data_IF_043746487798
#
_entry.id   IF_043746487798
#
_cell.length_a   1.000
_cell.length_b   1.000
_cell.length_c   1.000
_cell.angle_alpha   90.00
_cell.angle_beta   90.00
_cell.angle_gamma   90.00
#
_symmetry.space_group_name_H-M   'P 1'
#
loop_
_entity.id
_entity.type
_entity.pdbx_description
1 polymer ?
#
# COMPACT_ATOMS: atom_id res chain seq x y z
N UNK A 1 22.91 -10.31 2.88
CA UNK A 1 23.02 -9.76 3.97
C UNK A 1 22.69 -7.91 4.12
N UNK A 2 21.88 -7.66 4.34
CA UNK A 2 21.53 -6.27 4.23
C UNK A 2 20.67 -5.54 5.06
N UNK A 3 21.22 -4.24 5.89
CA UNK A 3 20.31 -3.42 6.78
C UNK A 3 19.14 -2.61 6.30
N UNK A 4 17.98 -3.11 6.55
CA UNK A 4 17.03 -2.71 6.37
C UNK A 4 16.27 -1.72 7.16
N UNK A 5 15.57 -0.51 6.67
CA UNK A 5 15.22 0.49 8.50
C UNK A 5 13.15 -0.35 8.19
N UNK A 6 12.70 -0.32 8.86
CA UNK A 6 11.24 -0.89 9.20
C UNK A 6 10.34 0.30 9.67
N UNK A 7 9.33 0.45 9.21
CA UNK A 7 8.50 1.39 10.57
C UNK A 7 7.13 1.74 9.56
N UNK A 8 6.30 2.27 10.25
CA UNK A 8 5.27 2.35 9.46
C UNK A 8 4.16 3.68 10.41
N UNK A 9 2.93 4.44 9.23
CA UNK A 9 2.82 6.14 9.98
C UNK A 9 0.98 5.35 9.47
N UNK A 10 -0.17 4.62 10.03
CA UNK A 10 -0.96 4.07 9.69
C UNK A 10 -2.30 4.96 9.91
N UNK A 11 -3.13 5.82 8.89
CA UNK A 11 -4.58 6.01 9.13
C UNK A 11 -5.58 6.14 8.17
N UNK A 12 -6.44 6.27 8.38
CA UNK A 12 -7.48 6.39 7.00
C UNK A 12 -8.39 7.69 7.47
N UNK A 13 -8.61 8.76 6.52
CA UNK A 13 -9.37 9.84 6.70
C UNK A 13 -10.32 9.81 6.34
N UNK A 14 -11.47 10.28 6.76
CA UNK A 14 -12.83 10.75 6.25
C UNK A 14 -12.71 12.02 6.45
N UNK A 15 -12.20 13.15 5.44
CA UNK A 15 -12.26 14.61 5.38
C UNK A 15 -13.52 14.83 6.08
N UNK A 16 -14.96 14.25 5.93
CA UNK A 16 -16.17 14.77 6.30
C UNK A 16 -16.34 14.12 8.20
N UNK A 17 -15.99 13.96 8.39
CA UNK A 17 -15.86 13.25 9.68
C UNK A 17 -15.65 14.54 10.93
N UNK A 18 -16.39 14.50 11.70
CA UNK A 18 -16.28 15.96 12.40
C UNK A 18 -15.20 15.74 13.84
N UNK A 19 -14.19 14.59 13.71
CA UNK A 19 -13.30 14.34 14.85
C UNK A 19 -11.92 14.15 14.48
N UNK A 20 -11.26 15.01 14.62
CA UNK A 20 -9.44 14.86 14.15
C UNK A 20 -8.54 14.14 14.85
N UNK A 21 -7.91 12.99 13.89
CA UNK A 21 -6.78 12.02 14.85
C UNK A 21 -6.04 12.98 15.53
N UNK A 22 -6.17 13.02 16.91
CA UNK A 22 -4.99 13.96 17.61
C UNK A 22 -3.88 13.12 17.87
N UNK A 23 -2.83 13.60 18.81
CA UNK A 23 -1.73 12.81 18.91
C UNK A 23 -1.72 11.89 19.86
N UNK A 24 -2.55 11.65 20.89
CA UNK A 24 -3.00 10.78 21.64
C UNK A 24 -3.74 9.71 21.27
N UNK A 25 -4.49 10.05 20.04
CA UNK A 25 -5.43 8.95 19.40
C UNK A 25 -3.97 7.83 18.82
N UNK A 26 -2.68 8.57 18.36
CA UNK A 26 -1.57 7.58 17.93
C UNK A 26 -0.91 7.21 19.11
N UNK A 27 -0.63 7.44 20.56
CA UNK A 27 -0.11 7.19 21.39
C UNK A 27 -0.97 5.77 22.43
N UNK A 28 -2.14 5.98 21.94
CA UNK A 28 -3.05 5.35 22.71
C UNK A 28 -3.01 3.57 21.59
N UNK A 29 -2.65 2.61 22.49
CA UNK A 29 -3.00 0.90 21.93
C UNK A 29 -4.58 1.06 22.10
N UNK A 30 -5.03 0.69 20.76
CA UNK A 30 -6.22 -0.04 20.76
C UNK A 30 -7.06 -1.60 20.07
N UNK A 31 -7.08 -1.82 18.90
CA UNK A 31 -6.76 -3.22 18.12
C UNK A 31 -5.52 -3.28 17.77
N UNK A 32 -4.18 -2.21 17.68
CA UNK A 32 -2.97 -2.85 17.56
C UNK A 32 -2.21 -2.00 18.22
N UNK A 33 -1.27 -1.88 18.58
CA UNK A 33 -0.11 -1.52 19.62
C UNK A 33 -0.25 0.37 19.15
N UNK A 34 0.07 0.77 20.39
CA UNK A 34 -0.19 2.56 20.38
C UNK A 34 1.99 2.77 20.04
N UNK A 35 1.99 3.83 19.41
CA UNK A 35 3.19 4.53 18.99
C UNK A 35 4.71 3.32 19.86
N UNK A 36 4.81 2.89 19.15
CA UNK A 36 6.37 2.09 19.25
C UNK A 36 7.77 2.60 18.36
N UNK A 37 8.52 2.91 19.21
CA UNK A 37 9.83 3.76 18.79
C UNK A 37 11.13 3.35 18.72
N UNK A 38 11.56 2.28 17.45
CA UNK A 38 13.25 2.02 17.83
C UNK A 38 12.83 0.80 18.45
N UNK A 39 14.49 -0.46 19.35
CA UNK A 39 14.00 -1.40 19.04
C UNK A 39 12.88 -2.24 19.39
N UNK A 40 12.19 -1.76 20.55
CA UNK A 40 10.91 -2.43 20.94
C UNK A 40 9.65 -2.56 19.77
N UNK A 41 9.70 -1.98 18.48
CA UNK A 41 9.04 -1.88 17.40
C UNK A 41 8.59 -3.73 17.01
N UNK A 42 9.68 -4.49 16.95
CA UNK A 42 9.56 -5.95 16.72
C UNK A 42 8.61 -6.41 17.24
N UNK A 43 8.99 -6.71 18.80
CA UNK A 43 8.54 -7.58 19.77
C UNK A 43 6.56 -6.60 19.64
N UNK A 44 6.54 -5.95 19.75
CA UNK A 44 5.33 -4.90 19.83
C UNK A 44 4.46 -5.41 18.90
N UNK A 45 4.93 -5.75 17.22
CA UNK A 45 4.19 -5.75 16.34
C UNK A 45 4.17 -7.45 15.81
N UNK A 46 4.64 -8.24 17.39
CA UNK A 46 4.56 -10.19 17.25
C UNK A 46 3.56 -10.45 16.93
N UNK A 47 3.00 -11.51 16.15
CA UNK A 47 1.43 -12.14 16.15
C UNK A 47 0.33 -11.09 15.86
N UNK A 48 0.46 -9.89 15.63
CA UNK A 48 -0.76 -9.24 14.57
C UNK A 48 -0.60 -10.21 13.62
N UNK A 49 -2.08 -9.56 12.92
CA UNK A 49 -2.30 -9.48 11.21
C UNK A 49 -2.36 -8.42 10.48
N UNK A 50 -1.08 -7.94 11.09
CA UNK A 50 -0.40 -5.95 10.16
C UNK A 50 0.21 -6.46 9.37
N UNK A 51 0.50 -5.65 8.11
CA UNK A 51 1.57 -5.20 7.35
C UNK A 51 3.05 -5.50 8.05
N UNK A 52 3.38 -4.74 8.71
CA UNK A 52 4.76 -4.27 9.35
C UNK A 52 4.98 -5.92 10.03
N UNK A 53 4.30 -6.42 10.62
CA UNK A 53 4.49 -8.17 11.38
C UNK A 53 4.60 -9.08 10.39
N UNK A 54 3.82 -9.12 8.86
CA UNK A 54 4.07 -9.74 8.01
C UNK A 54 5.51 -9.53 7.82
N UNK A 55 6.15 -8.10 7.35
CA UNK A 55 7.26 -7.86 6.47
C UNK A 55 8.30 -8.29 7.40
N UNK A 56 8.35 -7.67 9.07
CA UNK A 56 9.52 -8.11 9.94
C UNK A 56 10.04 -9.44 9.78
N UNK A 57 8.79 -10.40 10.11
CA UNK A 57 9.17 -11.66 9.71
C UNK A 57 9.49 -12.22 8.48
N UNK A 58 9.26 -11.67 7.54
CA UNK A 58 10.04 -12.23 6.23
C UNK A 58 11.48 -11.76 5.73
N UNK A 59 11.74 -10.52 6.11
CA UNK A 59 12.91 -9.86 6.20
C UNK A 59 13.98 -10.89 7.38
N UNK A 60 13.39 -10.85 8.77
CA UNK A 60 14.42 -11.41 9.47
C UNK A 60 14.71 -13.44 8.84
N UNK A 61 13.63 -13.78 8.29
CA UNK A 61 13.92 -15.27 7.48
C UNK A 61 14.54 -15.23 6.50
N UNK A 62 14.67 -14.37 5.66
CA UNK A 62 15.59 -13.86 4.56
C UNK A 62 17.12 -13.45 5.14
N UNK A 63 17.61 -13.08 6.52
CA UNK A 63 18.69 -12.99 6.78
C UNK A 63 19.10 -11.61 6.76
N UNK A 64 18.05 -11.06 6.51
CA UNK A 64 18.62 -9.38 6.71
C UNK A 64 18.58 -8.67 8.48
N UNK A 65 19.26 -7.93 8.49
CA UNK A 65 19.56 -6.98 9.60
C UNK A 65 18.27 -5.83 9.89
N UNK A 66 17.49 -5.76 10.76
CA UNK A 66 16.68 -4.87 10.37
C UNK A 66 16.99 -3.84 11.47
N UNK A 67 16.77 -2.26 11.29
CA UNK A 67 16.87 -1.25 11.96
C UNK A 67 15.50 -0.45 12.10
N UNK A 68 14.86 -0.97 13.13
CA UNK A 68 13.57 -0.44 13.09
C UNK A 68 13.33 1.23 13.72
N UNK A 69 12.44 1.85 13.31
CA UNK A 69 12.06 3.09 13.30
C UNK A 69 10.97 3.27 14.21
N UNK A 70 10.06 4.38 14.01
CA UNK A 70 8.72 4.49 14.71
C UNK A 70 7.82 3.46 13.55
N UNK A 71 6.55 2.49 14.36
CA UNK A 71 5.58 2.65 14.47
C UNK A 71 4.08 2.95 15.00
N UNK A 72 3.36 3.33 14.59
CA UNK A 72 1.62 4.06 14.85
C UNK A 72 0.37 3.95 14.09
N UNK A 73 -0.33 3.42 14.66
CA UNK A 73 -1.74 3.66 13.99
C UNK A 73 -2.83 4.53 14.85
N UNK A 74 -3.73 5.36 14.18
CA UNK A 74 -4.78 5.89 14.72
C UNK A 74 -6.22 5.18 13.99
N UNK A 75 -7.26 4.46 14.73
CA UNK A 75 -8.51 4.16 14.09
C UNK A 75 -9.36 6.19 12.71
N UNK A 76 -9.36 4.80 12.14
CA UNK A 76 -9.89 5.87 11.19
C UNK A 76 -11.12 6.75 11.72
N UNK A 77 -10.58 8.56 11.22
CA UNK A 77 -11.48 9.60 11.75
C UNK A 77 -10.84 10.48 10.70
N UNK A 78 -11.41 12.26 11.19
CA UNK A 78 -11.13 12.96 10.08
C UNK A 78 -9.36 13.40 10.03
N UNK A 79 -9.49 13.99 9.30
CA UNK A 79 -7.67 15.16 9.05
C UNK A 79 -7.02 14.80 10.22
N UNK A 80 -5.80 13.93 9.84
CA UNK A 80 -4.69 14.13 10.95
C UNK A 80 -4.03 15.84 11.44
N UNK A 81 -4.42 15.66 12.83
CA UNK A 81 -3.72 17.13 13.08
C UNK A 81 -2.27 17.58 12.80
N UNK A 82 -1.97 18.72 12.29
CA UNK A 82 -0.42 18.92 11.98
C UNK A 82 -0.17 18.58 13.28
N UNK A 83 0.50 18.76 14.37
CA UNK A 83 0.93 18.45 15.50
C UNK A 83 1.20 16.58 15.58
N UNK A 84 0.43 16.05 15.28
CA UNK A 84 0.62 14.85 15.24
C UNK A 84 1.05 13.93 14.04
N UNK A 85 0.82 14.61 12.70
CA UNK A 85 1.75 14.13 11.55
C UNK A 85 3.54 14.20 11.86
N UNK A 86 3.16 15.65 12.35
CA UNK A 86 5.12 16.29 12.47
C UNK A 86 5.47 15.49 13.29
N UNK A 87 4.78 15.15 14.76
CA UNK A 87 5.80 14.29 15.71
C UNK A 87 5.84 13.17 14.97
N UNK A 88 5.11 12.26 14.53
CA UNK A 88 5.32 11.00 14.16
C UNK A 88 6.28 11.24 13.04
N UNK A 89 6.25 11.97 11.87
CA UNK A 89 7.27 12.00 10.63
C UNK A 89 8.27 12.30 11.06
N UNK A 90 8.55 13.14 12.15
CA UNK A 90 9.53 14.10 13.09
C UNK A 90 10.42 12.97 13.66
N UNK A 91 9.60 12.06 14.13
CA UNK A 91 10.58 10.90 15.21
C UNK A 91 10.99 10.02 14.05
N UNK A 92 10.49 9.78 12.82
CA UNK A 92 10.37 9.14 11.80
C UNK A 92 11.74 8.97 10.56
N UNK A 93 12.01 10.52 10.67
CA UNK A 93 13.23 11.05 9.82
C UNK A 93 14.58 11.21 10.71
N UNK A 94 14.32 11.52 12.09
CA UNK A 94 15.06 11.66 12.87
C UNK A 94 15.80 10.10 13.44
N UNK A 95 15.16 9.15 13.05
CA UNK A 95 15.72 7.79 13.32
C UNK A 95 16.23 7.09 11.58
N UNK A 96 15.96 7.53 10.66
CA UNK A 96 16.69 7.51 9.53
C UNK A 96 17.58 8.13 9.38
N UNK A 97 17.93 9.27 10.27
CA UNK A 97 18.77 10.45 9.92
C UNK A 97 20.10 9.79 11.16
N UNK A 98 20.08 8.66 12.48
CA UNK A 98 20.80 8.62 13.03
C UNK A 98 21.07 6.76 12.62
N UNK A 99 20.25 6.34 11.58
CA UNK A 99 20.41 4.86 11.23
C UNK A 99 21.55 4.23 10.58
N UNK A 100 22.70 5.56 10.67
CA UNK A 100 23.83 4.71 9.73
C UNK A 100 23.76 4.67 8.05
N UNK A 101 24.28 3.62 7.67
CA UNK A 101 23.82 3.03 5.97
C UNK A 101 23.05 1.56 6.14
N UNK A 102 22.11 2.52 5.20
CA UNK A 102 21.09 1.37 4.89
C UNK A 102 21.05 1.48 3.26
N UNK A 103 20.87 -0.39 3.62
CA UNK A 103 20.53 -1.06 1.85
C UNK A 103 19.37 -0.61 1.84
N UNK A 104 18.26 -0.40 2.20
CA UNK A 104 16.57 -0.49 1.98
C UNK A 104 16.02 -0.32 3.18
N UNK A 105 14.20 0.39 2.82
CA UNK A 105 13.33 0.86 3.54
C UNK A 105 12.29 0.07 3.32
N UNK A 106 11.81 -0.51 4.24
CA UNK A 106 10.48 -0.97 4.33
C UNK A 106 9.50 -0.08 5.19
N UNK A 107 8.46 0.20 4.96
CA UNK A 107 7.18 1.18 5.19
C UNK A 107 6.10 0.71 5.35
N UNK A 108 5.20 0.39 6.38
CA UNK A 108 3.54 0.21 7.05
C UNK A 108 2.60 1.71 6.83
N UNK A 109 2.21 1.48 5.50
CA UNK A 109 1.42 2.49 5.14
C UNK A 109 0.03 2.55 5.01
N UNK A 110 -1.11 3.07 5.12
CA UNK A 110 -2.44 3.22 5.05
C UNK A 110 -2.57 3.31 3.28
N UNK A 111 -2.49 4.87 3.18
CA UNK A 111 -2.42 5.30 1.51
C UNK A 111 -3.59 6.42 1.48
N UNK A 112 -4.41 6.19 2.49
CA UNK A 112 -5.53 7.10 2.69
C UNK A 112 -5.57 8.14 3.84
N UNK A 113 -4.23 8.63 4.42
CA UNK A 113 -3.95 9.67 5.39
C UNK A 113 -3.78 11.23 4.65
N UNK A 114 -5.18 11.98 5.24
CA UNK A 114 -4.96 13.08 4.75
C UNK A 114 -4.52 13.99 6.16
N UNK A 115 -3.51 15.01 6.23
CA UNK A 115 -3.45 15.50 6.99
C UNK A 115 -4.08 17.06 7.04
N UNK A 116 -3.85 17.96 8.13
CA UNK A 116 -4.45 19.10 7.92
C UNK A 116 -3.54 19.77 6.72
N UNK A 117 -2.52 19.74 5.87
CA UNK A 117 -1.91 20.75 5.54
C UNK A 117 -1.06 20.07 4.26
N UNK A 118 -1.56 18.82 4.27
CA UNK A 118 -1.35 17.71 3.01
C UNK A 118 -2.53 16.55 2.87
N UNK A 119 -2.88 17.01 1.56
CA UNK A 119 -4.38 16.33 0.88
C UNK A 119 -3.77 14.96 0.74
N UNK A 120 -2.46 14.55 0.43
CA UNK A 120 -1.14 12.91 0.59
C UNK A 120 -0.13 13.01 1.64
N UNK A 121 -0.88 12.65 3.13
CA UNK A 121 0.28 12.51 3.98
C UNK A 121 1.28 11.07 3.67
N UNK A 122 1.09 10.53 2.94
CA UNK A 122 1.93 8.87 2.85
C UNK A 122 3.03 9.62 2.01
N UNK A 123 2.38 10.58 0.67
CA UNK A 123 3.33 10.95 -0.68
C UNK A 123 4.15 11.88 -0.40
N UNK A 124 3.80 12.75 0.76
CA UNK A 124 4.77 13.98 1.81
C UNK A 124 5.93 13.28 2.78
N UNK A 125 5.16 12.45 3.28
CA UNK A 125 6.58 11.69 4.14
C UNK A 125 7.18 10.78 3.26
N UNK A 126 7.07 9.77 1.96
CA UNK A 126 7.90 9.44 0.94
C UNK A 126 8.69 10.64 0.44
N UNK A 127 8.07 11.42 0.37
CA UNK A 127 9.03 12.77 -0.46
C UNK A 127 9.83 13.61 0.33
N UNK A 128 10.05 13.44 2.05
CA UNK A 128 11.02 13.59 3.49
C UNK A 128 11.79 12.32 3.38
N UNK A 129 11.56 11.20 3.30
CA UNK A 129 12.45 10.22 3.26
C UNK A 129 13.50 9.93 2.17
N UNK A 130 12.78 10.47 1.09
CA UNK A 130 13.55 10.33 -0.45
C UNK A 130 14.39 11.42 -0.24
N UNK A 131 14.51 12.58 -0.02
CA UNK A 131 14.95 13.84 -0.12
C UNK A 131 16.32 13.36 0.84
N UNK A 132 15.73 12.65 2.80
CA UNK A 132 16.87 12.55 3.41
C UNK A 132 17.92 11.18 2.78
N UNK A 133 17.28 10.01 2.48
CA UNK A 133 17.95 9.31 2.04
C UNK A 133 18.83 8.77 0.22
N UNK A 134 18.18 9.89 -0.77
CA UNK A 134 18.73 9.52 -1.73
C UNK A 134 17.96 8.82 -2.38
N UNK A 135 18.49 8.83 -4.01
CA UNK A 135 17.87 7.42 -4.88
C UNK A 135 18.06 6.38 -4.60
N UNK A 136 19.24 6.14 -4.32
CA UNK A 136 19.65 4.37 -4.75
C UNK A 136 19.34 4.02 -3.42
N UNK A 137 18.79 4.12 -2.59
CA UNK A 137 18.10 2.88 -1.40
C UNK A 137 16.67 2.64 -1.86
N UNK A 138 16.11 1.77 -2.46
CA UNK A 138 14.73 1.45 -2.54
C UNK A 138 14.06 1.36 -1.01
N UNK A 139 12.35 1.80 -1.79
CA UNK A 139 11.89 2.22 -0.30
C UNK A 139 10.74 1.52 -0.76
N UNK A 140 10.37 0.40 -0.38
CA UNK A 140 8.99 -0.54 -0.56
C UNK A 140 8.21 -0.07 0.68
N UNK A 141 6.88 0.14 0.05
CA UNK A 141 5.34 -0.08 1.44
C UNK A 141 4.50 -0.63 0.96
N UNK A 142 4.07 -1.15 1.79
CA UNK A 142 2.68 -2.39 1.82
C UNK A 142 1.73 -0.66 2.15
N UNK A 143 0.07 -1.09 1.44
CA UNK A 143 -0.42 -0.58 1.35
C UNK A 143 -1.88 -0.87 1.81
N UNK A 144 -2.61 -0.16 2.35
CA UNK A 144 -4.42 -0.82 2.72
C UNK A 144 -5.35 -1.18 1.12
N UNK A 145 -6.08 -1.62 1.10
CA UNK A 145 -7.06 -1.65 0.06
C UNK A 145 -7.14 -0.17 -0.28
N UNK A 146 -8.00 0.26 0.21
CA UNK A 146 -8.69 1.86 0.53
C UNK A 146 -7.46 2.87 0.19
N UNK A 147 -6.27 2.62 0.02
CA UNK A 147 -5.23 3.38 -0.67
C UNK A 147 -6.09 4.56 -1.72
N UNK A 148 -6.04 5.80 -1.71
CA UNK A 148 -6.28 6.79 -2.60
C UNK A 148 -4.50 6.76 -3.39
N UNK A 149 -4.28 6.35 -3.92
CA UNK A 149 -2.66 5.78 -4.72
C UNK A 149 -2.72 7.18 -5.58
N UNK A 150 -1.77 8.13 -4.97
CA UNK A 150 -1.27 9.35 -5.72
C UNK A 150 -0.28 9.14 -7.08
N UNK A 151 0.15 9.91 -8.08
CA UNK A 151 1.10 9.74 -8.33
C UNK A 151 2.65 10.44 -7.71
N UNK A 152 2.33 10.77 -6.41
CA UNK A 152 3.56 11.47 -5.53
C UNK A 152 4.02 10.32 -4.79
N UNK A 153 3.62 9.61 -4.49
CA UNK A 153 3.86 7.97 -3.70
C UNK A 153 4.55 7.29 -4.83
N UNK A 154 3.72 7.29 -6.11
CA UNK A 154 4.48 6.64 -7.08
C UNK A 154 5.60 6.98 -7.09
N UNK A 155 5.95 8.36 -7.33
CA UNK A 155 6.97 9.24 -7.75
C UNK A 155 8.36 8.55 -6.90
N UNK A 156 7.98 8.55 -5.53
CA UNK A 156 8.84 8.31 -4.16
C UNK A 156 9.07 6.92 -3.51
N UNK A 157 8.03 6.20 -3.61
CA UNK A 157 8.88 4.77 -3.44
C UNK A 157 9.43 4.11 -4.79
N UNK A 158 9.96 2.78 -4.43
CA UNK A 158 10.54 2.11 -5.19
C UNK A 158 9.30 1.00 -6.02
N UNK A 159 8.51 0.41 -5.34
CA UNK A 159 7.74 -0.18 -5.04
C UNK A 159 6.37 -0.04 -3.96
N UNK A 160 5.46 -0.18 -4.32
CA UNK A 160 4.37 -0.19 -3.43
C UNK A 160 3.07 -1.48 -3.43
N UNK A 161 2.97 -1.81 -2.43
CA UNK A 161 1.60 -3.71 -2.45
C UNK A 161 0.72 -3.62 -1.74
N UNK A 162 -0.34 -3.45 -2.56
CA UNK A 162 -1.71 -3.27 -2.14
C UNK A 162 -2.53 -4.32 -1.85
N UNK A 163 -3.21 -4.39 -0.42
CA UNK A 163 -4.18 -5.79 -0.34
C UNK A 163 -4.59 -5.84 -1.19
N UNK A 164 -4.90 -7.69 -1.21
CA UNK A 164 -6.04 -7.91 -2.25
C UNK A 164 -7.18 -8.46 -2.07
N UNK A 165 -7.95 -8.48 -0.41
CA UNK A 165 -8.84 -8.35 0.12
C UNK A 165 -9.79 -7.50 1.08
N UNK A 166 -11.23 -7.44 0.63
CA UNK A 166 -12.01 -6.66 1.32
C UNK A 166 -13.06 -7.68 1.48
N UNK A 167 -13.63 -7.99 2.29
CA UNK A 167 -12.96 -7.63 4.08
C UNK A 167 -11.25 -8.27 4.18
N UNK A 168 -10.59 -7.46 5.30
CA UNK A 168 -9.10 -7.71 4.85
C UNK A 168 -8.65 -8.65 5.41
N UNK A 169 -8.23 -9.76 5.05
CA UNK A 169 -7.93 -11.37 5.76
C UNK A 169 -6.56 -10.63 5.47
N UNK A 170 -5.47 -10.44 4.37
CA UNK A 170 -3.95 -10.32 3.82
C UNK A 170 -3.08 -9.29 4.05
N UNK A 171 -3.67 -8.57 5.31
CA UNK A 171 -2.84 -7.55 6.08
C UNK A 171 -0.91 -7.82 6.03
N UNK A 172 -1.07 -8.67 7.06
CA UNK A 172 0.77 -9.51 7.09
C UNK A 172 0.95 -10.36 5.95
N UNK A 173 0.23 -10.85 4.61
CA UNK A 173 0.58 -11.77 3.72
C UNK A 173 0.94 -10.28 2.87
N UNK A 174 0.38 -9.14 2.91
CA UNK A 174 0.75 -8.37 1.67
C UNK A 174 2.40 -7.77 2.00
N UNK A 175 2.89 -7.61 3.68
CA UNK A 175 4.07 -7.48 4.24
C UNK A 175 5.05 -8.07 3.58
N UNK A 176 4.71 -9.17 3.83
CA UNK A 176 5.06 -10.36 3.33
C UNK A 176 5.89 -10.71 2.11
N UNK A 177 4.64 -9.85 1.04
CA UNK A 177 5.18 -9.97 -0.31
C UNK A 177 5.77 -8.60 -0.40
N UNK A 178 5.30 -7.55 0.00
CA UNK A 178 6.28 -6.10 -0.04
C UNK A 178 8.14 -6.48 0.67
N UNK A 179 7.98 -7.42 1.51
CA UNK A 179 9.79 -7.86 1.87
C UNK A 179 9.89 -8.53 1.06
N UNK A 180 9.75 -9.69 -0.04
CA UNK A 180 10.12 -10.18 -0.75
C UNK A 180 10.33 -9.28 -1.89
N UNK A 181 9.52 -8.77 -2.13
CA UNK A 181 9.67 -7.71 -3.31
C UNK A 181 11.06 -6.95 -2.91
N UNK A 182 11.32 -6.41 -1.78
CA UNK A 182 12.21 -5.47 -1.09
C UNK A 182 13.59 -6.42 -1.42
N UNK A 183 13.29 -7.56 -1.01
CA UNK A 183 14.85 -8.42 -0.76
C UNK A 183 15.30 -8.89 -2.56
N UNK A 184 14.14 -9.17 -3.34
CA UNK A 184 14.54 -8.81 -4.50
C UNK A 184 15.20 -7.52 -5.11
N UNK A 185 14.45 -6.35 -5.31
CA UNK A 185 15.09 -4.93 -5.76
C UNK A 185 16.99 -5.02 -5.02
N UNK A 186 17.42 -5.94 -4.06
CA UNK A 186 18.23 -5.76 -3.30
C UNK A 186 19.04 -6.00 -4.10
N UNK A 187 18.84 -8.00 -4.42
CA UNK A 187 19.99 -8.36 -4.93
C UNK A 187 19.71 -8.71 -6.58
N UNK A 188 19.00 -7.88 -7.47
CA UNK A 188 18.75 -7.79 -8.76
C UNK A 188 19.64 -6.06 -9.16
N UNK A 189 19.34 -5.49 -7.66
CA UNK A 189 20.11 -4.13 -7.86
C UNK A 189 19.87 -3.30 -9.47
N UNK A 190 18.33 -4.15 -9.67
CA UNK A 190 17.68 -3.35 -11.04
C UNK A 190 16.41 -2.14 -10.58
N UNK A 191 16.18 -1.15 -11.18
CA UNK A 191 15.21 -0.19 -10.80
C UNK A 191 13.67 -1.05 -11.73
N UNK A 192 12.96 -1.16 -11.35
CA UNK A 192 11.28 -1.63 -11.99
C UNK A 192 10.84 -0.31 -12.73
N UNK A 193 10.44 -0.62 -14.09
CA UNK A 193 9.51 0.29 -14.90
C UNK A 193 8.07 0.21 -14.02
N UNK A 194 7.62 1.64 -13.55
CA UNK A 194 6.10 1.84 -13.14
C UNK A 194 5.30 2.55 -13.93
N UNK A 195 4.07 1.74 -14.35
CA UNK A 195 3.40 2.13 -14.99
C UNK A 195 1.59 2.27 -14.45
N UNK A 196 1.62 3.86 -13.83
CA UNK A 196 0.42 3.92 -12.90
C UNK A 196 -0.72 4.53 -14.04
N UNK A 197 -1.94 4.21 -13.36
CA UNK A 197 -3.18 4.60 -14.04
C UNK A 197 -4.14 5.47 -12.94
N UNK A 198 -4.47 6.60 -12.90
CA UNK A 198 -5.70 6.76 -12.14
C UNK A 198 -7.25 6.90 -12.86
N UNK A 199 -7.86 5.89 -12.28
CA UNK A 199 -9.46 6.04 -12.67
C UNK A 199 -10.33 7.42 -12.54
N UNK A 200 -11.28 7.91 -13.01
CA UNK A 200 -12.10 8.88 -13.42
C UNK A 200 -13.35 8.48 -13.07
N UNK A 201 -13.54 7.59 -12.19
CA UNK A 201 -14.93 7.37 -11.07
C UNK A 201 -14.89 7.20 -10.16
N UNK A 202 -15.49 7.34 -8.71
CA UNK A 202 -15.34 6.50 -7.27
C UNK A 202 -16.13 5.23 -7.58
N UNK A 203 -15.74 4.51 -6.67
CA UNK A 203 -16.53 3.13 -6.48
C UNK A 203 -16.94 3.34 -4.94
N UNK A 204 -17.88 3.04 -4.30
CA UNK A 204 -18.87 3.16 -2.87
C UNK A 204 -18.63 2.16 -2.28
N UNK A 205 -17.98 2.66 -1.26
CA UNK A 205 -16.78 1.26 -0.02
C UNK A 205 -17.39 0.07 0.40
N UNK A 206 -19.26 0.31 0.15
CA UNK A 206 -19.81 -1.06 0.71
C UNK A 206 -20.05 -2.07 -1.03
N UNK A 207 -19.41 -1.45 -1.74
CA UNK A 207 -19.32 -2.37 -3.22
C UNK A 207 -17.93 -2.79 -3.81
N UNK A 208 -16.81 -2.70 -2.91
CA UNK A 208 -15.56 -2.75 -3.08
C UNK A 208 -15.37 -4.33 -2.92
N UNK A 209 -16.01 -5.26 -2.54
CA UNK A 209 -15.97 -6.37 -2.26
C UNK A 209 -15.36 -7.45 -2.81
N UNK A 210 -14.35 -7.80 -2.80
CA UNK A 210 -13.00 -8.78 -3.63
C UNK A 210 -14.11 -10.19 -3.45
N UNK A 211 -14.87 -10.01 -2.85
CA UNK A 211 -15.52 -11.84 -3.39
C UNK A 211 -16.99 -11.76 -4.29
N UNK A 212 -17.24 -10.23 -4.40
CA UNK A 212 -18.48 -10.23 -5.68
C UNK A 212 -18.18 -9.23 -6.30
N UNK A 213 -18.31 -9.69 -7.81
CA UNK A 213 -18.23 -8.97 -8.64
C UNK A 213 -18.62 -7.46 -8.61
N UNK A 214 -17.77 -6.24 -9.38
CA UNK A 214 -16.88 -6.70 -10.06
C UNK A 214 -15.58 -6.68 -9.66
N UNK A 215 -15.59 -6.74 -8.22
CA UNK A 215 -14.24 -5.99 -8.12
C UNK A 215 -13.12 -7.83 -8.20
N UNK A 216 -13.59 -9.00 -7.83
CA UNK A 216 -13.35 -10.08 -7.75
C UNK A 216 -12.68 -10.53 -9.37
N UNK A 217 -13.71 -10.27 -10.59
CA UNK A 217 -13.15 -10.14 -11.72
C UNK A 217 -11.73 -9.41 -12.01
N UNK A 218 -11.67 -8.12 -11.58
CA UNK A 218 -10.32 -7.62 -11.87
C UNK A 218 -9.04 -8.16 -10.86
N UNK A 219 -9.22 -8.56 -9.65
CA UNK A 219 -8.17 -9.44 -9.20
C UNK A 219 -7.62 -10.66 -9.41
N UNK A 220 -8.97 -11.52 -10.14
CA UNK A 220 -8.42 -12.39 -11.48
C UNK A 220 -7.99 -12.05 -11.97
N UNK A 221 -8.10 -11.11 -13.21
CA UNK A 221 -7.44 -10.39 -14.00
C UNK A 221 -6.03 -10.01 -13.89
N UNK A 222 -6.05 -9.40 -12.61
CA UNK A 222 -4.37 -8.86 -11.94
C UNK A 222 -3.52 -10.90 -11.65
N UNK A 223 -3.76 -11.06 -11.13
CA UNK A 223 -3.74 -13.03 -10.68
C UNK A 223 -3.19 -13.23 -12.05
N UNK A 224 -4.02 -13.26 -13.29
CA UNK A 224 -3.48 -14.07 -14.77
C UNK A 224 -2.65 -13.44 -15.51
N UNK A 225 -2.05 -11.54 -15.20
CA UNK A 225 -0.88 -10.93 -15.74
C UNK A 225 -0.23 -11.02 -15.05
N UNK A 226 -0.37 -11.58 -13.71
CA UNK A 226 1.09 -11.58 -12.69
C UNK A 226 1.82 -13.41 -12.81
N UNK A 227 0.72 -13.41 -13.31
CA UNK A 227 1.11 -15.49 -13.31
C UNK A 227 1.66 -15.70 -15.14
N UNK A 228 1.43 -15.07 -15.99
CA UNK A 228 1.24 -15.61 -17.19
C UNK A 228 -0.11 -16.37 -17.62
N UNK A 229 -0.74 -15.78 -18.00
CA UNK A 229 -1.86 -16.94 -18.42
C UNK A 229 -1.03 -18.23 -18.66
N UNK A 230 -2.17 -19.23 -17.79
CA UNK A 230 -1.33 -20.12 -17.18
C UNK A 230 -2.13 -21.51 -18.60
N UNK A 231 -0.91 -21.88 -19.37
CA UNK A 231 -1.10 -23.19 -19.83
C UNK A 231 -0.93 -24.11 -18.69
N UNK A 232 -1.90 -24.71 -18.63
CA UNK A 232 -2.38 -26.28 -17.78
C UNK A 232 -3.68 -26.86 -16.85
N UNK A 233 -4.61 -25.43 -16.94
CA UNK A 233 -5.55 -25.36 -15.96
C UNK A 233 -6.80 -26.43 -17.34
N UNK A 234 -7.44 -27.39 -17.00
CA UNK A 234 -8.42 -28.23 -17.44
C UNK A 234 -9.32 -26.91 -18.03
N UNK A 235 -9.48 -26.94 -19.57
CA UNK A 235 -10.35 -26.09 -19.80
C UNK A 235 -9.69 -24.10 -19.91
N UNK A 236 -8.99 -24.12 -19.99
CA UNK A 236 -7.89 -22.88 -20.05
C UNK A 236 -7.38 -22.45 -21.95
N UNK A 237 -8.31 -21.69 -22.07
CA UNK A 237 -7.77 -21.81 -23.92
C UNK A 237 -6.17 -21.75 -24.74
N UNK A 238 -5.84 -22.02 -25.88
CA UNK A 238 -4.65 -22.82 -26.53
C UNK A 238 -3.68 -21.70 -26.52
N UNK A 239 -3.71 -20.30 -25.60
CA UNK A 239 -2.70 -18.99 -25.91
C UNK A 239 -2.36 -18.36 -24.85
N UNK A 240 -2.08 -19.53 -23.52
CA UNK A 240 -1.49 -18.42 -22.44
C UNK A 240 -0.16 -17.55 -22.96
N UNK A 241 -0.32 -16.66 -22.34
CA UNK A 241 1.05 -15.93 -22.92
C UNK A 241 2.07 -15.87 -21.87
N UNK A 242 3.36 -15.51 -21.50
CA UNK A 242 4.31 -15.74 -20.92
C UNK A 242 3.85 -14.52 -19.80
N UNK A 243 4.43 -14.32 -19.03
CA UNK A 243 4.47 -13.43 -17.79
C UNK A 243 4.97 -12.08 -18.23
N UNK A 244 5.80 -11.63 -19.67
CA UNK A 244 6.24 -10.41 -20.41
C UNK A 244 7.09 -9.58 -18.94
N UNK A 245 7.53 -10.36 -18.24
CA UNK A 245 8.80 -9.58 -17.07
C UNK A 245 7.86 -8.69 -16.19
N UNK A 246 6.51 -9.16 -15.97
CA UNK A 246 5.56 -8.11 -14.99
C UNK A 246 6.01 -8.74 -13.61
N UNK A 247 6.47 -8.08 -12.12
CA UNK A 247 7.23 -8.25 -11.38
C UNK A 247 6.03 -7.97 -9.95
N UNK A 248 5.44 -7.32 -10.25
CA UNK A 248 4.04 -6.96 -9.21
C UNK A 248 2.77 -5.80 -9.87
N UNK A 249 1.51 -5.60 -9.32
CA UNK A 249 0.75 -4.94 -9.76
C UNK A 249 -0.12 -4.86 -8.60
N UNK A 250 -0.30 -3.13 -8.25
CA UNK A 250 -0.85 -3.11 -7.09
C UNK A 250 -2.18 -2.71 -7.82
N UNK A 251 -3.43 -2.66 -7.06
CA UNK A 251 -4.53 -1.82 -7.36
C UNK A 251 -5.12 -1.76 -6.51
N UNK A 252 -6.14 -0.53 -6.12
CA UNK A 252 -6.58 0.17 -5.11
C UNK A 252 -8.08 0.94 -5.38
N UNK A 253 -8.97 0.62 -5.01
CA UNK A 253 -10.60 1.56 -5.09
C UNK A 253 -10.62 2.58 -4.76
N UNK A 254 -9.69 2.66 -4.10
CA UNK A 254 -9.54 4.35 -2.94
C UNK A 254 -10.75 4.32 -2.07
N UNK A 255 -10.46 5.51 -1.13
CA UNK A 255 -11.52 5.62 0.04
C UNK A 255 -12.07 6.90 -0.38
N UNK A 256 -13.91 7.16 -1.05
CA UNK A 256 -14.23 8.02 -1.64
C UNK A 256 -14.88 9.37 0.03
N UNK A 257 -14.60 8.77 0.84
CA UNK A 257 -14.81 9.99 2.02
C UNK A 257 -14.08 10.90 2.44
N UNK A 258 -12.90 11.34 1.17
CA UNK A 258 -11.80 11.76 1.17
C UNK A 258 -11.92 13.57 -0.02
N UNK A 259 -12.24 14.55 0.68
CA UNK A 259 -12.29 15.49 -0.17
C UNK A 259 -10.70 15.96 -0.92
N UNK A 260 -10.19 15.13 -1.80
CA UNK A 260 -8.77 15.37 -2.43
C UNK A 260 -8.44 15.07 -3.63
N UNK A 261 -7.53 15.76 -4.31
CA UNK A 261 -7.23 15.91 -6.11
C UNK A 261 -7.19 14.46 -6.27
N UNK A 262 -6.83 13.29 -5.79
CA UNK A 262 -6.89 11.78 -6.07
C UNK A 262 -7.43 11.16 -5.46
N UNK A 263 -8.61 11.50 -4.87
CA UNK A 263 -9.57 10.30 -4.91
C UNK A 263 -9.94 9.64 -5.68
N UNK A 264 -9.98 8.07 -5.26
CA UNK A 264 -10.54 7.66 -6.17
C UNK A 264 -9.89 6.15 -6.79
N UNK A 265 -10.25 4.97 -7.66
CA UNK A 265 -9.14 4.18 -7.74
C UNK A 265 -8.49 4.27 -9.00
N UNK A 266 -6.83 4.00 -8.73
CA UNK A 266 -5.71 3.66 -8.92
C UNK A 266 -4.77 2.54 -9.06
N UNK A 267 -4.01 2.40 -10.16
CA UNK A 267 -3.03 1.17 -10.43
C UNK A 267 -2.04 1.49 -10.62
N UNK A 268 -0.66 0.28 -10.18
CA UNK A 268 0.48 0.82 -10.54
C UNK A 268 1.26 -1.14 -10.63
N UNK A 269 1.35 -0.89 -11.99
CA UNK A 269 2.34 -1.76 -12.80
C UNK A 269 4.07 -1.51 -12.58
N UNK A 270 4.43 -2.98 -12.04
CA UNK A 270 5.75 -2.91 -12.04
C UNK A 270 6.38 -4.22 -12.64
N UNK A 271 7.54 -3.29 -13.10
CA UNK A 271 7.99 -4.12 -14.59
C UNK A 271 9.72 -4.23 -14.69
N UNK A 272 9.97 -5.34 -15.59
CA UNK A 272 11.43 -5.46 -15.81
C UNK A 272 11.51 -4.58 -17.38
N UNK A 273 10.26 -5.17 -18.16
CA UNK A 273 10.18 -4.07 -19.54
C UNK A 273 8.78 -3.11 -19.10
N UNK A 274 9.47 -1.90 -19.82
CA UNK A 274 8.69 -0.64 -19.88
C UNK A 274 7.07 -1.16 -20.83
N UNK A 275 6.96 -1.59 -21.83
CA UNK A 275 6.48 -1.76 -22.86
C UNK A 275 5.16 -2.52 -22.16
N UNK A 276 5.92 -3.51 -21.86
CA UNK A 276 5.02 -4.72 -20.99
C UNK A 276 4.17 -4.55 -20.00
N UNK A 277 5.01 -3.52 -19.35
CA UNK A 277 4.30 -2.39 -17.79
C UNK A 277 3.14 -1.60 -18.15
N UNK A 278 3.52 -0.80 -19.33
CA UNK A 278 2.36 -0.03 -19.47
C UNK A 278 1.44 -0.68 -20.60
N UNK A 279 1.27 -1.89 -21.10
CA UNK A 279 0.49 -2.10 -21.93
C UNK A 279 -0.60 -2.95 -20.76
N UNK A 280 0.41 -4.07 -19.73
CA UNK A 280 -0.76 -4.45 -18.59
C UNK A 280 -1.33 -2.98 -17.74
N UNK A 281 -1.06 -2.31 -17.71
CA UNK A 281 -1.63 -1.26 -16.94
C UNK A 281 -3.18 -0.69 -17.68
N UNK A 282 -2.54 -0.40 -19.02
CA UNK A 282 -3.88 0.05 -19.62
C UNK A 282 -4.58 -1.02 -19.85
N UNK A 283 -4.53 -2.71 -19.86
CA UNK A 283 -5.16 -3.39 -20.08
C UNK A 283 -6.42 -4.10 -18.56
N UNK A 284 -5.70 -3.42 -17.40
CA UNK A 284 -6.27 -3.30 -16.21
C UNK A 284 -7.52 -2.37 -16.05
N UNK A 285 -6.86 -1.03 -16.51
CA UNK A 285 -7.43 0.64 -16.79
C UNK A 285 -9.02 0.09 -17.37
N UNK A 286 -8.48 -0.41 -18.79
CA UNK A 286 -9.63 -0.53 -19.26
C UNK A 286 -10.92 -1.96 -18.42
N UNK A 287 -10.06 -2.25 -18.41
CA UNK A 287 -11.22 -3.42 -17.33
C UNK A 287 -11.90 -2.69 -16.27
N UNK A 288 -11.31 -2.29 -15.34
CA UNK A 288 -12.02 -1.15 -14.56
C UNK A 288 -12.78 0.21 -15.22
N UNK A 289 -12.61 0.32 -16.12
CA UNK A 289 -13.65 1.09 -16.61
C UNK A 289 -15.26 0.39 -17.21
N UNK A 290 -14.43 -0.56 -17.77
CA UNK A 290 -16.05 -1.14 -18.61
C UNK A 290 -16.58 -1.89 -17.47
N UNK A 291 -16.37 -1.79 -16.31
CA UNK A 291 -17.15 -2.75 -15.12
C UNK A 291 -17.73 -0.97 -14.15
N UNK A 292 -17.36 0.33 -14.45
CA UNK A 292 -17.81 1.12 -13.29
C UNK A 292 -19.32 1.04 -13.20
N UNK A 293 -20.40 0.63 -13.94
CA UNK A 293 -21.79 0.33 -14.11
C UNK A 293 -22.18 -0.63 -12.91
N UNK A 294 -21.09 -1.99 -12.83
CA UNK A 294 -21.55 -3.10 -12.09
C UNK A 294 -20.98 -2.57 -10.38
N UNK A 295 -20.73 -1.32 -10.13
CA UNK A 295 -19.79 -1.22 -9.12
C UNK A 295 -21.14 -0.47 -8.52
N UNK A 296 -22.14 -0.32 -9.13
CA UNK A 296 -23.39 0.67 -8.28
C UNK A 296 -24.69 -0.36 -8.09
N UNK A 297 -24.27 -0.96 -7.05
CA UNK A 297 -25.56 -2.55 -6.29
C UNK A 297 -26.47 -1.82 -5.96
N UNK A 298 -27.16 -2.54 -5.24
CA UNK A 298 -28.82 -2.16 -4.89
C UNK A 298 -28.05 -2.08 -2.89
N UNK A 299 -28.60 -0.74 -2.39
CA UNK A 299 -28.25 -0.20 -1.05
C UNK A 299 -30.15 -0.80 -0.51
N UNK A 300 -30.06 -1.44 0.60
CA UNK A 300 -31.14 -1.92 1.06
C UNK A 300 -31.64 -1.21 2.26
N UNK A 301 -32.83 -0.65 2.33
CA UNK A 301 -33.57 -0.10 3.53
C UNK A 301 -33.88 -0.76 4.39
N UNK A 302 -33.59 -0.07 5.87
CA UNK A 302 -33.53 -0.75 7.10
C UNK A 302 -35.05 -1.67 7.05
N UNK A 303 -36.16 -1.38 6.44
CA UNK A 303 -37.23 -2.16 6.10
C UNK A 303 -37.50 -3.56 5.32
N UNK A 304 -36.68 -3.39 4.64
CA UNK A 304 -35.84 -4.58 3.18
C UNK A 304 -34.95 -5.15 4.05
N UNK A 305 -33.88 -5.33 4.76
CA UNK A 305 -32.98 -6.28 5.38
C UNK A 305 -33.29 -7.29 6.36
#
# INVERSE_FOLDING_TARGET
MARIAVGGFQHETNTFAPQRATWADFERADAWPGFVRGPELIDAVEGFNIPIAGAVKTLQELGHDLVPLCWCSAPPSSYVERHAYETVAGAMLEDLAAAGSLDGIYLDLHGAMVAEHHEDGEGELLRRIRALVGHRIPIVTSLDYHTNLTPEMVQHASAMIGYRTYPHIDMAATGSRAAQLLDRLLNDRRPLYKAYRQIDFLIPLVWQCTMAEPAKGIFALIDEIEQGGQRGRRGASPGGSHNQGIVSITHTPGFPPADIAQCGPALVVYGLDRDAAEAAADRIAAAIREREAGFAGKLYTPDEA
#
